data_IF_319569155707
#
_entry.id   IF_319569155707
#
_cell.length_a   1.000
_cell.length_b   1.000
_cell.length_c   1.000
_cell.angle_alpha   90.00
_cell.angle_beta   90.00
_cell.angle_gamma   90.00
#
_symmetry.space_group_name_H-M   'P 1'
#
loop_
_entity.id
_entity.type
_entity.pdbx_description
1 polymer ?
#
# COMPACT_ATOMS: atom_id res chain seq x y z
N UNK A 1 10.87 -15.05 1.63
CA UNK A 1 11.06 -15.99 2.57
C UNK A 1 11.99 -16.60 2.69
N UNK A 2 13.36 -16.57 1.86
CA UNK A 2 14.70 -17.25 2.18
C UNK A 2 15.86 -16.35 3.21
N UNK A 3 15.69 -15.59 3.75
CA UNK A 3 16.17 -14.95 4.53
C UNK A 3 15.36 -15.02 6.29
N UNK A 4 14.27 -14.29 6.19
CA UNK A 4 13.29 -13.88 7.03
C UNK A 4 12.00 -14.35 7.35
N UNK A 5 11.64 -15.51 6.41
CA UNK A 5 10.95 -16.76 6.21
C UNK A 5 9.19 -16.55 5.94
N UNK A 6 8.76 -16.91 6.02
CA UNK A 6 7.15 -17.30 5.90
C UNK A 6 6.44 -16.00 6.95
N UNK A 7 6.72 -16.20 8.23
CA UNK A 7 6.38 -15.66 9.42
C UNK A 7 6.29 -14.46 9.34
N UNK A 8 7.59 -13.70 8.74
CA UNK A 8 7.93 -12.25 8.07
C UNK A 8 6.40 -11.60 7.43
N UNK A 9 6.50 -12.16 6.32
CA UNK A 9 5.44 -12.00 5.67
C UNK A 9 3.90 -11.81 6.06
N UNK A 10 4.03 -12.85 7.71
CA UNK A 10 2.30 -12.07 8.08
C UNK A 10 2.18 -11.55 9.20
N UNK A 11 3.17 -10.70 9.53
CA UNK A 11 3.37 -10.02 10.17
C UNK A 11 4.14 -8.37 9.37
N UNK A 12 3.54 -8.13 8.14
CA UNK A 12 4.17 -7.05 7.48
C UNK A 12 3.34 -5.81 8.21
N UNK A 13 4.16 -4.92 8.46
CA UNK A 13 3.66 -3.14 8.42
C UNK A 13 4.21 -1.75 7.11
N UNK A 14 3.08 -1.66 6.64
CA UNK A 14 3.49 -0.85 5.42
C UNK A 14 2.38 0.39 5.96
N UNK A 15 3.15 1.47 5.84
CA UNK A 15 2.91 2.73 5.36
C UNK A 15 2.54 3.20 4.31
N UNK A 16 1.83 3.66 3.70
CA UNK A 16 1.23 4.03 2.13
C UNK A 16 0.67 5.08 1.97
N UNK A 17 1.14 5.76 1.23
CA UNK A 17 0.64 6.75 0.45
C UNK A 17 0.89 7.27 -1.19
N UNK A 18 0.00 7.87 -1.93
CA UNK A 18 0.59 8.31 -3.20
C UNK A 18 1.26 9.29 -3.11
N UNK A 19 2.53 9.30 -4.16
CA UNK A 19 3.57 10.71 -3.47
C UNK A 19 3.57 11.32 -4.98
N UNK A 20 3.50 12.63 -4.86
CA UNK A 20 3.87 13.48 -5.82
C UNK A 20 5.28 13.97 -5.76
N UNK A 21 6.44 13.43 -7.24
CA UNK A 21 7.89 13.47 -7.35
C UNK A 21 8.15 15.43 -7.88
N UNK A 22 9.28 15.04 -7.50
CA UNK A 22 10.08 16.33 -8.24
C UNK A 22 11.72 15.85 -8.73
N UNK A 23 12.25 17.14 -9.52
CA UNK A 23 13.72 16.05 -10.01
C UNK A 23 14.46 16.04 -8.58
N UNK A 24 13.96 16.42 -7.53
CA UNK A 24 14.76 16.34 -6.29
C UNK A 24 14.81 15.17 -5.31
N UNK A 25 13.09 14.73 -5.62
CA UNK A 25 12.84 13.44 -4.72
C UNK A 25 11.48 14.10 -4.73
N UNK A 26 10.70 13.05 -3.72
CA UNK A 26 9.36 13.55 -2.88
C UNK A 26 9.19 14.87 -2.97
N UNK A 27 8.36 14.96 -2.83
CA UNK A 27 7.84 16.60 -3.01
C UNK A 27 6.58 16.70 -1.44
N UNK A 28 5.43 15.53 -1.55
CA UNK A 28 4.67 15.70 -0.83
C UNK A 28 3.70 14.24 -0.79
N UNK A 29 2.68 13.84 -0.05
CA UNK A 29 1.22 12.61 -0.47
C UNK A 29 0.86 13.06 -0.76
N UNK A 30 0.37 12.03 -1.66
CA UNK A 30 -0.96 12.37 -2.69
C UNK A 30 -2.09 11.51 -2.30
N UNK A 31 -3.49 11.68 -2.53
CA UNK A 31 -4.34 10.70 -2.73
C UNK A 31 -3.84 9.47 -3.10
N UNK A 32 -4.39 8.43 -3.21
CA UNK A 32 -3.84 7.29 -3.72
C UNK A 32 -4.37 6.71 -5.00
N UNK A 33 -5.55 7.66 -5.09
CA UNK A 33 -6.18 7.61 -6.53
C UNK A 33 -5.86 8.61 -7.60
N UNK A 34 -4.98 10.19 -6.76
CA UNK A 34 -4.41 11.19 -7.75
C UNK A 34 -2.98 10.61 -8.39
N UNK A 35 -2.20 9.49 -7.71
CA UNK A 35 -0.90 8.91 -7.91
C UNK A 35 -0.82 8.08 -8.38
N UNK A 36 0.64 7.98 -9.22
CA UNK A 36 1.06 6.87 -9.81
C UNK A 36 1.06 5.37 -9.37
N UNK A 37 0.53 5.42 -8.40
CA UNK A 37 0.87 4.25 -7.52
C UNK A 37 -0.39 3.16 -8.01
N UNK A 38 0.78 2.01 -8.68
CA UNK A 38 -0.28 0.79 -9.18
C UNK A 38 -0.83 -0.28 -7.65
N UNK A 39 -1.85 0.58 -7.33
CA UNK A 39 -2.16 0.03 -5.86
C UNK A 39 -3.02 -1.79 -6.03
N UNK A 40 -3.70 -1.91 -7.20
CA UNK A 40 -4.28 -2.89 -7.35
C UNK A 40 -3.16 -4.09 -7.35
N UNK A 41 -2.28 -4.04 -8.40
CA UNK A 41 -1.18 -4.45 -8.68
C UNK A 41 -0.20 -5.16 -6.97
N UNK A 42 -0.03 -4.00 -6.58
CA UNK A 42 0.57 -4.31 -5.18
C UNK A 42 0.06 -5.12 -4.40
N UNK A 43 -1.75 -5.00 -4.60
CA UNK A 43 -2.33 -6.00 -3.32
C UNK A 43 -2.54 -7.30 -3.94
N UNK A 44 -2.55 -7.70 -5.38
CA UNK A 44 -2.54 -8.58 -6.21
C UNK A 44 -1.15 -9.28 -5.44
N UNK A 45 -0.08 -8.33 -5.43
CA UNK A 45 1.28 -9.52 -5.35
C UNK A 45 1.16 -10.03 -3.92
N UNK A 46 0.91 -8.79 -2.79
CA UNK A 46 1.18 -9.11 -1.64
C UNK A 46 -0.12 -10.85 -1.63
N UNK A 47 -1.28 -10.64 -2.19
CA UNK A 47 -2.51 -11.56 -1.61
C UNK A 47 -1.59 -12.85 -2.20
N UNK A 48 -1.06 -12.81 -3.90
CA UNK A 48 -0.35 -14.08 -4.12
C UNK A 48 1.00 -14.95 -3.29
N UNK A 49 1.80 -13.69 -2.70
CA UNK A 49 2.52 -14.14 -2.08
C UNK A 49 1.57 -14.51 -0.54
N UNK A 50 0.85 -14.66 0.07
CA UNK A 50 0.25 -15.07 1.12
C UNK A 50 0.67 -14.02 2.47
N UNK A 51 0.48 -12.68 2.16
CA UNK A 51 1.33 -11.50 3.28
C UNK A 51 -0.17 -11.74 3.87
N UNK A 52 0.23 -11.21 4.96
CA UNK A 52 -0.60 -10.60 5.99
C UNK A 52 -0.21 -9.87 7.13
N UNK A 53 -0.72 -8.75 7.51
CA UNK A 53 -0.38 -7.53 8.53
C UNK A 53 -1.13 -6.33 8.60
N UNK A 54 -0.66 -5.35 8.80
CA UNK A 54 -1.06 -4.02 9.17
C UNK A 54 -0.38 -3.02 7.50
N UNK A 55 -1.62 -2.73 7.10
CA UNK A 55 -1.45 -1.14 6.09
C UNK A 55 -2.07 -0.13 6.66
N UNK A 56 -1.04 0.92 7.21
CA UNK A 56 -1.30 2.51 7.62
C UNK A 56 -1.75 3.48 6.10
N UNK A 57 -2.72 3.97 6.34
CA UNK A 57 -2.86 5.19 5.19
C UNK A 57 -2.15 6.47 5.33
N UNK A 58 -1.90 6.81 5.00
CA UNK A 58 -0.52 8.25 5.32
C UNK A 58 -0.98 8.92 3.97
N UNK A 59 -2.15 8.91 3.44
CA UNK A 59 -2.43 9.63 2.24
C UNK A 59 -3.55 11.02 2.99
N UNK A 60 -3.42 12.28 2.40
CA UNK A 60 -3.95 13.32 3.22
C UNK A 60 -5.61 13.24 2.62
N UNK A 61 -5.98 12.09 2.07
CA UNK A 61 -7.44 11.73 1.96
C UNK A 61 -7.37 10.50 3.43
N UNK A 62 -7.11 10.19 4.22
CA UNK A 62 -6.82 9.31 4.86
C UNK A 62 -8.12 8.28 5.16
N UNK A 63 -9.16 8.50 5.32
CA UNK A 63 -10.75 8.42 5.28
C UNK A 63 -10.76 7.66 4.09
N UNK A 64 -11.13 8.14 2.96
CA UNK A 64 -11.22 8.32 1.62
C UNK A 64 -10.51 6.95 1.30
N UNK A 65 -9.11 7.40 1.41
CA UNK A 65 -8.36 6.30 0.46
C UNK A 65 -8.35 4.46 1.72
N UNK A 66 -8.46 4.57 3.55
CA UNK A 66 -8.78 3.51 3.51
C UNK A 66 -9.80 3.07 3.33
N UNK A 67 -10.65 3.62 2.94
CA UNK A 67 -12.23 2.59 2.61
C UNK A 67 -12.08 2.38 1.27
N UNK A 68 -11.34 3.06 0.09
CA UNK A 68 -11.22 2.38 -0.88
C UNK A 68 -10.53 1.42 -0.95
N UNK A 69 -9.14 1.76 -0.26
CA UNK A 69 -8.08 0.19 -0.06
C UNK A 69 -8.47 -1.00 0.39
N UNK A 70 -9.32 -0.61 1.50
CA UNK A 70 -9.91 -1.77 2.01
C UNK A 70 -11.38 -2.85 1.13
N UNK A 71 -11.54 -1.80 0.57
CA UNK A 71 -13.05 -2.13 -0.17
C UNK A 71 -11.86 -3.12 -1.95
N UNK A 72 -11.05 -2.61 -2.30
CA UNK A 72 -10.35 -2.71 -3.61
C UNK A 72 -9.65 -4.15 -2.66
N UNK A 73 -9.19 -4.37 -1.45
CA UNK A 73 -8.79 -5.83 -0.96
C UNK A 73 -9.47 -6.74 -1.24
N UNK A 74 -10.43 -6.29 -0.44
CA UNK A 74 -11.82 -7.44 -0.58
C UNK A 74 -12.75 -7.64 -1.98
N UNK A 75 -12.35 -6.51 -2.76
CA UNK A 75 -12.80 -7.01 -4.43
C UNK A 75 -11.72 -8.62 -5.00
N UNK A 76 -10.41 -8.36 -5.02
CA UNK A 76 -9.17 -8.99 -5.41
C UNK A 76 -9.64 -10.62 -4.69
#
# INVERSE_FOLDING_TARGET
AKALGNDSLQHLHIHLSGIEYTAKGEKNHLPIRESDLRIRELFTALKQNDCGGRIVCESPAMEEDAQFMQSLWNEL
#
